data_IF_266092807818
#
_entry.id   IF_266092807818
#
_cell.length_a   1.000
_cell.length_b   1.000
_cell.length_c   1.000
_cell.angle_alpha   90.00
_cell.angle_beta   90.00
_cell.angle_gamma   90.00
#
_symmetry.space_group_name_H-M   'P 1'
#
loop_
_entity.id
_entity.type
_entity.pdbx_description
1 polymer ?
#
# COMPACT_ATOMS: atom_id res chain seq x y z
N UNK A 1 69.24 -29.70 26.24
CA UNK A 1 67.84 -28.55 25.70
C UNK A 1 67.44 -29.00 24.82
N UNK A 2 65.99 -28.67 25.19
CA UNK A 2 64.36 -29.53 25.02
C UNK A 2 64.21 -29.41 23.45
N UNK A 3 64.37 -30.19 22.58
CA UNK A 3 63.69 -30.10 21.54
C UNK A 3 61.72 -29.92 21.89
N UNK A 4 61.43 -30.59 22.67
CA UNK A 4 60.22 -30.92 23.07
C UNK A 4 59.36 -29.46 22.93
N UNK A 5 59.91 -28.65 23.19
CA UNK A 5 59.39 -27.16 23.51
C UNK A 5 59.02 -26.58 22.21
N UNK A 6 59.99 -26.89 21.56
CA UNK A 6 59.75 -25.70 20.00
C UNK A 6 58.53 -26.43 18.84
N UNK A 7 58.57 -27.63 19.15
CA UNK A 7 57.27 -28.07 18.36
C UNK A 7 55.81 -27.50 18.66
N UNK A 8 55.89 -27.33 20.11
CA UNK A 8 54.63 -26.87 20.45
C UNK A 8 54.74 -25.38 20.16
N UNK A 9 55.48 -24.24 19.90
CA UNK A 9 55.40 -23.54 19.37
C UNK A 9 55.20 -23.07 18.46
N UNK A 10 55.95 -24.11 17.38
CA UNK A 10 55.56 -23.85 15.71
C UNK A 10 53.47 -23.94 15.90
N UNK A 11 53.06 -25.07 16.44
CA UNK A 11 52.21 -25.69 15.95
C UNK A 11 50.91 -24.38 16.66
N UNK A 12 51.35 -23.65 17.59
CA UNK A 12 50.22 -22.77 17.57
C UNK A 12 50.37 -21.42 17.09
N UNK A 13 51.74 -20.97 16.12
CA UNK A 13 51.44 -20.39 14.96
C UNK A 13 50.50 -20.39 13.96
N UNK A 14 50.19 -21.73 13.51
CA UNK A 14 49.33 -22.54 12.28
C UNK A 14 48.39 -21.73 12.52
N UNK A 15 47.46 -21.60 13.70
CA UNK A 15 46.46 -21.48 14.66
C UNK A 15 45.90 -19.98 14.52
N UNK A 16 46.64 -18.81 13.65
CA UNK A 16 46.36 -17.40 14.01
C UNK A 16 46.21 -17.08 12.10
N UNK A 17 46.67 -17.77 11.34
CA UNK A 17 47.05 -17.03 9.81
C UNK A 17 45.16 -17.69 9.20
N UNK A 18 43.99 -17.02 9.47
CA UNK A 18 42.83 -17.76 9.46
C UNK A 18 41.99 -16.39 9.29
N UNK A 19 42.45 -15.39 9.03
CA UNK A 19 41.29 -14.36 9.01
C UNK A 19 41.83 -13.50 7.30
N UNK A 20 42.30 -13.40 6.28
CA UNK A 20 42.16 -12.60 5.17
C UNK A 20 42.15 -12.92 3.92
N UNK A 21 40.47 -13.04 3.83
CA UNK A 21 39.64 -13.60 3.01
C UNK A 21 38.52 -13.45 3.05
N UNK A 22 38.04 -11.93 2.85
CA UNK A 22 37.43 -11.63 2.34
C UNK A 22 37.21 -10.55 1.40
N UNK A 23 37.07 -11.41 0.08
CA UNK A 23 36.97 -10.33 -1.34
C UNK A 23 35.98 -9.00 -1.08
N UNK A 24 36.59 -8.12 -1.19
CA UNK A 24 35.92 -6.58 -1.12
C UNK A 24 34.80 -7.16 -2.74
N UNK A 25 33.70 -7.40 -2.81
CA UNK A 25 32.98 -6.88 -3.93
C UNK A 25 32.35 -6.00 -3.57
N UNK A 26 32.33 -4.69 -4.60
CA UNK A 26 32.02 -3.78 -4.91
C UNK A 26 30.45 -3.86 -4.32
N UNK A 27 29.60 -3.50 -3.14
CA UNK A 27 28.65 -3.25 -2.78
C UNK A 27 28.80 -1.94 -2.99
N UNK A 28 27.70 -1.54 -4.21
CA UNK A 28 27.35 0.26 -4.42
C UNK A 28 26.91 0.38 -2.45
N UNK A 29 27.40 0.56 -2.12
CA UNK A 29 27.09 1.25 -0.55
C UNK A 29 26.32 2.95 -0.91
N UNK A 30 25.12 2.30 -0.79
CA UNK A 30 24.33 2.76 -1.56
C UNK A 30 24.02 3.94 -0.08
N UNK A 31 25.02 4.81 0.28
CA UNK A 31 24.80 5.99 1.10
C UNK A 31 23.32 6.82 1.82
N UNK A 32 23.24 5.62 3.23
CA UNK A 32 21.87 6.56 4.06
C UNK A 32 22.11 8.22 3.65
N UNK A 33 21.14 8.49 2.68
CA UNK A 33 21.45 9.89 2.42
C UNK A 33 21.24 10.27 0.85
N UNK A 34 21.86 9.40 -0.29
CA UNK A 34 21.41 9.59 -1.34
C UNK A 34 19.91 9.49 -1.87
N UNK A 35 19.00 10.06 -2.63
CA UNK A 35 18.20 9.90 -3.10
C UNK A 35 17.84 8.69 -4.10
N UNK A 36 17.74 7.70 -4.08
CA UNK A 36 17.87 7.04 -5.60
C UNK A 36 16.29 6.65 -5.83
N UNK A 37 16.46 6.58 -7.64
CA UNK A 37 15.20 6.44 -7.89
C UNK A 37 15.38 5.21 -8.66
N UNK A 38 13.71 4.51 -8.40
CA UNK A 38 13.43 2.67 -8.73
C UNK A 38 12.68 3.54 -10.48
N UNK A 39 12.93 2.66 -11.50
CA UNK A 39 12.32 2.56 -12.61
C UNK A 39 12.23 1.21 -13.12
N UNK A 40 10.99 1.19 -13.60
CA UNK A 40 10.07 -0.34 -14.09
C UNK A 40 9.39 0.32 -15.39
N UNK A 41 9.69 -1.10 -16.33
CA UNK A 41 8.78 -0.80 -17.76
C UNK A 41 8.06 -1.79 -17.91
N UNK A 42 6.27 -1.26 -18.35
CA UNK A 42 5.25 -2.60 -18.53
C UNK A 42 4.92 -2.13 -19.86
N UNK A 43 4.35 -3.45 -20.50
CA UNK A 43 4.17 -3.08 -21.99
C UNK A 43 2.15 -4.13 -22.14
N UNK A 44 1.79 -3.70 -23.04
CA UNK A 44 0.79 -3.87 -23.38
C UNK A 44 0.58 -3.85 -25.03
N UNK A 45 -0.10 -5.12 -25.34
CA UNK A 45 -0.85 -4.97 -26.72
C UNK A 45 -1.88 -4.37 -27.15
N UNK A 46 -2.07 -3.20 -28.10
CA UNK A 46 -3.48 -3.19 -28.42
C UNK A 46 -4.73 -4.17 -28.87
N UNK A 47 -5.64 -3.93 -28.09
CA UNK A 47 -6.88 -4.52 -28.37
C UNK A 47 -7.50 -4.76 -29.83
N UNK A 48 -6.95 -5.69 -30.90
CA UNK A 48 -7.73 -5.27 -32.40
C UNK A 48 -9.02 -6.21 -32.43
N UNK A 49 -9.79 -6.32 -31.14
CA UNK A 49 -11.11 -7.03 -32.27
C UNK A 49 -11.93 -6.36 -32.69
N UNK A 50 -11.94 -5.31 -32.66
CA UNK A 50 -13.12 -4.18 -33.21
C UNK A 50 -13.96 -3.84 -32.78
N UNK A 51 -13.63 -3.75 -31.41
CA UNK A 51 -15.52 -4.06 -30.42
C UNK A 51 -15.04 -2.64 -29.79
N UNK A 52 -14.06 -2.22 -29.90
CA UNK A 52 -13.42 -0.73 -28.81
C UNK A 52 -13.15 0.35 -30.30
N UNK A 53 -13.57 1.35 -29.92
CA UNK A 53 -13.17 2.45 -30.51
C UNK A 53 -11.79 2.82 -30.18
N UNK A 54 -11.35 3.55 -31.44
CA UNK A 54 -9.50 3.95 -31.16
C UNK A 54 -9.51 4.05 -29.75
N UNK A 55 -9.83 5.70 -29.28
CA UNK A 55 -9.79 5.97 -27.95
C UNK A 55 -10.03 4.79 -26.84
N UNK A 56 -11.10 4.17 -26.76
CA UNK A 56 -11.44 3.26 -25.68
C UNK A 56 -9.94 1.68 -26.07
N UNK A 57 -9.74 1.41 -26.76
CA UNK A 57 -8.50 0.62 -26.77
C UNK A 57 -7.33 1.60 -26.31
N UNK A 58 -6.51 2.33 -26.87
CA UNK A 58 -5.77 3.66 -26.30
C UNK A 58 -5.59 3.27 -24.63
N UNK A 59 -6.52 4.07 -24.21
CA UNK A 59 -7.10 4.04 -23.08
C UNK A 59 -6.29 2.53 -22.19
N UNK A 60 -7.44 1.54 -22.78
CA UNK A 60 -7.05 -0.20 -22.51
C UNK A 60 -5.75 -0.11 -22.21
N UNK A 61 -5.44 -0.22 -23.23
CA UNK A 61 -3.69 -0.45 -23.36
C UNK A 61 -2.86 0.17 -22.59
N UNK A 62 -3.17 1.73 -22.17
CA UNK A 62 -2.04 2.37 -21.06
C UNK A 62 -2.58 1.84 -20.03
N UNK A 63 -3.71 1.57 -19.20
CA UNK A 63 -4.16 1.40 -18.22
C UNK A 63 -3.32 -0.17 -17.71
N UNK A 64 -3.36 -1.17 -18.73
CA UNK A 64 -2.79 -2.27 -18.81
C UNK A 64 -1.07 -2.45 -18.66
N UNK A 65 -0.79 -1.46 -19.00
CA UNK A 65 1.08 -1.38 -19.60
C UNK A 65 1.29 -0.45 -18.20
N UNK A 66 0.73 0.38 -17.34
CA UNK A 66 1.02 1.20 -16.64
C UNK A 66 0.57 0.12 -15.28
N UNK A 67 -0.39 -0.98 -15.26
CA UNK A 67 -0.80 -1.84 -14.29
C UNK A 67 0.90 -2.80 -13.75
N UNK A 68 1.05 -3.18 -15.25
CA UNK A 68 2.24 -4.12 -15.55
C UNK A 68 3.70 -3.58 -15.00
N UNK A 69 3.85 -2.27 -15.14
CA UNK A 69 4.75 -1.29 -15.12
C UNK A 69 4.52 -1.28 -13.44
N UNK A 70 3.65 -1.27 -12.64
CA UNK A 70 3.55 -1.13 -11.08
C UNK A 70 3.88 -2.27 -10.61
N UNK A 71 3.60 -3.68 -11.23
CA UNK A 71 4.09 -4.93 -10.63
C UNK A 71 5.61 -5.00 -10.67
N UNK A 72 6.15 -4.61 -11.59
CA UNK A 72 7.97 -4.64 -11.80
C UNK A 72 8.11 -3.79 -10.76
N UNK A 73 8.07 -2.73 -10.38
CA UNK A 73 8.19 -1.46 -9.35
C UNK A 73 8.13 -1.84 -8.73
N UNK A 74 7.36 -2.24 -8.01
CA UNK A 74 6.45 -3.11 -6.86
C UNK A 74 7.25 -4.28 -6.07
N UNK A 75 7.67 -5.45 -7.07
CA UNK A 75 8.79 -6.49 -7.33
C UNK A 75 10.14 -5.61 -6.70
N UNK A 76 10.48 -4.74 -7.16
CA UNK A 76 11.92 -4.14 -7.21
C UNK A 76 12.07 -3.73 -5.72
N UNK A 77 11.12 -2.93 -5.36
CA UNK A 77 10.92 -2.03 -4.23
C UNK A 77 10.71 -2.92 -3.17
N UNK A 78 10.10 -4.64 -2.99
CA UNK A 78 10.23 -5.35 -2.08
C UNK A 78 11.44 -5.89 -2.08
N UNK A 79 12.18 -6.06 -2.82
CA UNK A 79 13.74 -6.15 -2.50
C UNK A 79 14.90 -5.35 -2.04
N UNK A 80 14.41 -3.94 -2.07
CA UNK A 80 15.29 -2.93 -1.74
C UNK A 80 15.56 -2.96 -0.22
N UNK A 81 17.16 -3.46 -0.05
CA UNK A 81 17.54 -2.83 1.04
C UNK A 81 17.46 -1.40 1.89
N UNK A 82 16.77 -1.61 3.10
CA UNK A 82 16.82 -0.54 3.99
C UNK A 82 17.40 -0.91 5.52
N UNK A 83 18.17 -2.19 5.70
CA UNK A 83 18.98 -1.65 6.51
C UNK A 83 20.53 -2.92 7.10
N UNK A 84 21.33 -3.11 7.43
CA UNK A 84 22.39 -4.57 7.33
C UNK A 84 22.06 -5.76 7.10
N UNK A 85 20.51 -6.11 7.29
CA UNK A 85 20.24 -7.25 6.63
C UNK A 85 18.69 -7.72 6.49
N UNK A 86 18.07 -6.19 6.14
CA UNK A 86 16.66 -5.51 6.44
C UNK A 86 16.25 -5.63 4.77
N UNK A 87 15.74 -6.30 4.21
CA UNK A 87 14.93 -5.76 2.72
C UNK A 87 13.18 -5.01 3.29
N UNK A 88 12.84 -4.20 2.28
CA UNK A 88 11.54 -3.88 2.65
C UNK A 88 10.10 -5.14 2.57
N UNK A 89 11.07 -5.59 1.86
CA UNK A 89 10.10 -7.12 2.21
C UNK A 89 9.66 -7.72 3.15
N UNK A 90 11.03 -7.91 3.67
CA UNK A 90 10.93 -8.46 5.23
C UNK A 90 10.34 -7.51 6.33
N UNK A 91 10.66 -6.00 6.48
CA UNK A 91 9.49 -5.24 6.98
C UNK A 91 7.87 -5.15 6.85
N UNK A 92 7.40 -5.66 5.65
CA UNK A 92 6.29 -5.60 5.85
C UNK A 92 5.88 -6.67 6.09
N UNK A 93 6.80 -8.22 5.96
CA UNK A 93 5.65 -8.98 6.40
C UNK A 93 6.14 -9.28 8.43
N UNK A 94 7.07 -8.51 8.91
CA UNK A 94 7.30 -8.09 10.09
C UNK A 94 5.74 -7.04 10.76
N UNK A 95 5.46 -6.56 10.16
CA UNK A 95 4.61 -5.70 10.86
C UNK A 95 3.65 -5.08 9.92
N UNK A 96 2.08 -5.18 9.73
CA UNK A 96 1.09 -3.99 8.77
C UNK A 96 1.30 -2.74 8.88
N UNK A 97 2.10 -1.94 10.02
CA UNK A 97 2.09 -0.65 9.58
C UNK A 97 2.99 -0.51 8.44
N UNK A 98 4.39 -1.45 8.28
CA UNK A 98 5.20 -1.16 6.99
C UNK A 98 4.65 -1.56 5.59
N UNK A 99 3.63 -2.24 5.70
CA UNK A 99 2.57 -2.82 4.50
C UNK A 99 1.99 -1.68 4.21
N UNK A 100 1.16 -0.65 5.20
CA UNK A 100 0.47 0.62 4.91
C UNK A 100 1.40 1.57 4.62
N UNK A 101 2.61 1.91 4.98
CA UNK A 101 3.37 2.85 4.26
C UNK A 101 3.93 2.24 3.27
N UNK A 102 4.21 1.25 2.57
CA UNK A 102 4.71 1.22 1.42
C UNK A 102 3.91 0.83 0.18
N UNK A 103 2.73 0.74 0.96
CA UNK A 103 0.98 0.74 -0.16
C UNK A 103 1.01 2.17 -0.41
N UNK A 104 1.16 2.83 0.50
CA UNK A 104 1.07 4.88 0.58
C UNK A 104 2.23 5.24 -0.48
N UNK A 105 3.36 4.32 -0.47
CA UNK A 105 4.49 5.10 -1.29
C UNK A 105 4.27 4.73 -2.75
N UNK A 106 4.00 3.50 -2.71
CA UNK A 106 3.60 2.72 -4.07
C UNK A 106 2.84 4.05 -4.89
N UNK A 107 1.75 4.64 -4.33
CA UNK A 107 0.83 5.62 -4.75
C UNK A 107 2.15 6.84 -5.30
N UNK A 108 3.00 6.88 -5.09
CA UNK A 108 3.79 8.26 -5.34
C UNK A 108 4.79 8.32 -7.03
N UNK A 109 3.97 6.76 -7.34
CA UNK A 109 4.81 6.39 -8.69
C UNK A 109 4.54 7.33 -9.43
N UNK A 110 5.43 7.75 -10.54
CA UNK A 110 4.99 9.12 -11.86
C UNK A 110 5.75 7.80 -12.86
N UNK A 111 4.40 8.18 -13.83
CA UNK A 111 4.54 7.79 -15.11
C UNK A 111 5.94 8.90 -15.96
N UNK A 112 6.95 8.45 -16.51
CA UNK A 112 8.38 9.10 -17.04
C UNK A 112 8.18 8.90 -18.39
N UNK A 113 7.30 8.03 -18.74
CA UNK A 113 7.38 7.91 -20.52
C UNK A 113 6.07 6.89 -21.10
N UNK A 114 5.78 7.80 -21.90
CA UNK A 114 4.40 7.00 -23.13
C UNK A 114 4.82 6.93 -24.33
N UNK A 115 5.05 5.51 -24.92
CA UNK A 115 5.71 5.07 -26.23
C UNK A 115 4.86 3.94 -26.38
N UNK A 116 4.72 4.24 -28.09
CA UNK A 116 3.90 2.91 -29.02
C UNK A 116 5.51 2.36 -29.56
N UNK A 117 5.61 1.26 -29.35
CA UNK A 117 6.19 -0.35 -29.89
C UNK A 117 5.96 -1.19 -30.28
N UNK A 118 5.73 -0.80 -31.85
CA UNK A 118 5.27 -1.60 -32.77
C UNK A 118 3.67 -1.95 -32.52
N UNK A 119 3.10 -3.13 -32.14
CA UNK A 119 1.74 -3.25 -31.64
C UNK A 119 1.35 -3.42 -30.30
N UNK A 120 2.49 -2.87 -29.33
CA UNK A 120 2.62 -2.54 -28.13
C UNK A 120 2.48 -1.31 -27.47
N UNK A 121 2.25 -0.68 -26.65
CA UNK A 121 2.56 0.39 -25.52
C UNK A 121 3.64 0.42 -24.52
N UNK A 122 4.56 0.93 -24.54
CA UNK A 122 5.15 0.61 -23.56
C UNK A 122 5.16 2.08 -22.64
N UNK A 123 4.64 1.80 -21.05
CA UNK A 123 4.31 2.98 -20.11
C UNK A 123 5.93 2.41 -19.39
N UNK A 124 6.81 3.39 -18.49
CA UNK A 124 7.83 3.99 -17.19
C UNK A 124 7.33 4.35 -16.66
N UNK A 125 7.69 3.89 -15.46
CA UNK A 125 7.24 4.35 -14.30
C UNK A 125 8.23 4.68 -13.56
N UNK A 126 8.41 5.58 -12.75
CA UNK A 126 9.80 6.18 -12.10
C UNK A 126 8.99 6.12 -10.32
N UNK A 127 9.66 5.62 -9.65
CA UNK A 127 9.42 6.07 -7.91
C UNK A 127 10.71 6.19 -7.16
N UNK A 128 10.62 7.56 -7.04
CA UNK A 128 11.90 8.48 -5.45
C UNK A 128 11.75 7.75 -4.45
N UNK A 129 12.83 7.00 -4.07
CA UNK A 129 13.12 6.59 -2.96
C UNK A 129 14.02 7.52 -2.33
N UNK A 130 13.43 8.01 -0.95
CA UNK A 130 13.75 9.51 -0.14
C UNK A 130 14.91 8.72 1.09
N UNK A 131 15.58 10.05 1.52
CA UNK A 131 16.43 9.55 2.62
C UNK A 131 15.22 8.79 4.22
N UNK A 132 14.13 9.78 3.83
CA UNK A 132 13.06 9.69 4.64
C UNK A 132 12.18 8.35 4.05
N UNK A 133 12.27 7.65 3.45
CA UNK A 133 11.65 6.67 3.12
C UNK A 133 12.19 5.45 3.95
N UNK A 134 14.29 4.90 3.58
CA UNK A 134 14.81 4.70 4.34
C UNK A 134 14.63 4.20 5.77
N UNK A 135 14.85 6.11 6.37
CA UNK A 135 14.29 6.34 7.71
C UNK A 135 13.19 5.40 8.16
N UNK A 136 12.22 5.52 7.59
CA UNK A 136 10.65 5.05 7.79
C UNK A 136 10.80 3.35 7.60
N UNK A 137 11.25 3.13 6.24
CA UNK A 137 11.19 1.55 6.50
C UNK A 137 12.21 0.80 7.31
N UNK A 138 13.33 1.18 7.33
CA UNK A 138 14.52 0.82 8.30
C UNK A 138 14.20 0.57 9.83
N UNK A 139 13.84 2.34 10.52
CA UNK A 139 12.68 2.20 11.90
C UNK A 139 12.48 0.92 12.53
N UNK A 140 12.04 1.78 13.60
CA UNK A 140 11.30 0.85 14.53
C UNK A 140 9.55 1.35 14.10
N UNK A 141 8.68 0.41 14.50
CA UNK A 141 7.34 0.35 14.60
C UNK A 141 6.85 1.68 14.48
N UNK A 142 7.07 2.63 16.15
CA UNK A 142 7.09 3.47 16.68
C UNK A 142 7.23 4.71 15.62
N UNK A 143 8.54 4.81 14.51
CA UNK A 143 9.07 5.60 14.13
C UNK A 143 8.15 5.53 12.43
N UNK A 144 7.63 4.15 12.13
CA UNK A 144 7.26 3.50 11.20
C UNK A 144 5.71 4.68 11.46
N UNK A 145 4.75 4.38 12.04
CA UNK A 145 3.56 5.21 12.73
C UNK A 145 3.62 6.85 12.06
N UNK A 146 4.82 7.21 13.59
CA UNK A 146 4.85 8.96 13.19
C UNK A 146 5.36 9.37 11.52
N UNK A 147 6.02 8.15 11.01
CA UNK A 147 6.37 8.61 9.13
C UNK A 147 4.72 8.85 8.66
N UNK A 148 3.92 7.83 8.96
CA UNK A 148 2.46 7.63 8.39
C UNK A 148 1.66 9.19 8.44
N UNK A 149 1.48 9.24 9.84
CA UNK A 149 0.82 10.84 10.68
C UNK A 149 1.63 11.78 9.95
N UNK A 150 2.95 11.94 10.04
CA UNK A 150 3.22 13.40 9.56
C UNK A 150 3.62 13.34 7.63
N UNK A 151 3.19 12.39 7.11
CA UNK A 151 3.16 12.37 5.54
C UNK A 151 1.96 12.52 5.28
N UNK A 152 0.85 12.33 6.04
CA UNK A 152 -0.57 12.43 5.69
C UNK A 152 -1.00 11.25 5.08
N UNK A 153 -0.39 10.14 5.79
CA UNK A 153 -0.39 8.83 4.62
C UNK A 153 -1.35 7.82 5.73
N UNK A 154 -2.33 8.76 6.62
CA UNK A 154 -2.89 7.75 7.22
C UNK A 154 -3.45 7.03 6.38
N UNK A 155 -4.15 5.81 6.57
CA UNK A 155 -5.17 4.96 5.37
C UNK A 155 -6.43 5.77 5.90
N UNK A 156 -6.56 6.71 4.85
CA UNK A 156 -8.01 7.20 4.19
C UNK A 156 -8.51 6.26 3.86
N UNK A 157 -9.13 5.46 4.63
CA UNK A 157 -10.48 4.12 3.93
C UNK A 157 -11.33 5.70 3.05
N UNK A 158 -11.63 5.46 1.64
CA UNK A 158 -11.95 5.86 0.52
C UNK A 158 -14.24 6.42 1.25
N UNK A 159 -14.04 6.39 2.63
CA UNK A 159 -14.83 6.58 3.37
C UNK A 159 -14.40 7.33 4.33
N UNK A 160 -14.50 8.50 4.07
CA UNK A 160 -13.52 9.65 5.22
C UNK A 160 -14.12 9.06 6.32
N UNK A 161 -14.15 8.58 7.25
CA UNK A 161 -14.81 8.37 9.09
C UNK A 161 -13.88 9.59 9.33
N UNK A 162 -14.60 10.49 9.56
CA UNK A 162 -14.47 11.66 11.14
C UNK A 162 -13.71 10.32 12.51
N UNK A 163 -12.61 10.48 13.08
CA UNK A 163 -12.95 9.62 14.32
C UNK A 163 -13.88 10.28 15.11
N UNK A 164 -14.76 9.46 15.28
CA UNK A 164 -16.03 8.98 16.09
C UNK A 164 -15.50 9.05 17.67
N UNK A 165 -16.29 9.76 18.58
CA UNK A 165 -15.88 9.23 19.87
C UNK A 165 -16.58 7.55 20.13
N UNK A 166 -15.72 6.72 20.20
CA UNK A 166 -16.51 5.54 20.04
C UNK A 166 -16.85 5.10 21.50
N UNK A 167 -18.26 4.25 21.39
CA UNK A 167 -18.53 3.81 23.16
C UNK A 167 -18.53 2.06 23.03
N UNK A 168 -18.34 1.08 23.83
CA UNK A 168 -18.50 -0.26 24.39
C UNK A 168 -20.13 -0.32 24.15
N UNK A 169 -20.58 -0.94 24.03
CA UNK A 169 -22.22 -1.40 24.00
C UNK A 169 -22.09 -2.91 24.51
N UNK A 170 -22.93 -3.52 25.20
CA UNK A 170 -22.89 -4.55 25.81
C UNK A 170 -24.24 -5.14 24.86
N UNK A 171 -23.79 -6.28 23.84
CA UNK A 171 -24.72 -7.30 22.89
C UNK A 171 -25.84 -7.66 23.93
N UNK A 172 -25.08 -8.51 25.13
CA UNK A 172 -26.22 -8.87 25.82
C UNK A 172 -27.30 -8.61 27.02
N UNK A 173 -27.74 -7.74 26.64
CA UNK A 173 -28.74 -6.69 27.12
C UNK A 173 -29.84 -6.87 26.95
N UNK A 174 -30.71 -7.85 27.55
CA UNK A 174 -32.66 -7.86 27.56
C UNK A 174 -32.77 -6.65 28.49
N UNK A 175 -33.91 -6.14 27.84
CA UNK A 175 -35.18 -5.46 29.11
C UNK A 175 -34.52 -5.60 30.74
N UNK A 176 -34.24 -6.07 31.41
CA UNK A 176 -33.79 -5.91 33.10
C UNK A 176 -32.31 -6.60 32.93
N UNK A 177 -31.81 -7.14 32.82
CA UNK A 177 -30.40 -7.33 32.44
C UNK A 177 -29.43 -7.77 31.95
N UNK A 178 -27.95 -7.34 31.85
CA UNK A 178 -27.18 -7.08 31.36
C UNK A 178 -26.06 -8.17 31.64
N UNK A 179 -25.43 -9.33 30.82
CA UNK A 179 -24.23 -10.07 30.91
C UNK A 179 -23.21 -9.43 30.68
N UNK A 180 -22.24 -9.26 31.01
CA UNK A 180 -20.88 -8.55 31.43
C UNK A 180 -19.94 -9.68 30.45
N UNK A 181 -20.22 -10.34 29.53
CA UNK A 181 -19.41 -11.21 29.19
C UNK A 181 -19.50 -11.33 27.54
N UNK A 182 -20.04 -10.26 27.13
CA UNK A 182 -20.25 -9.81 25.46
C UNK A 182 -20.31 -7.97 25.27
N UNK A 183 -19.15 -7.59 25.49
CA UNK A 183 -18.64 -6.13 25.51
C UNK A 183 -17.78 -6.22 23.90
N UNK A 184 -18.38 -5.16 22.96
CA UNK A 184 -18.01 -4.63 21.33
C UNK A 184 -18.16 -3.39 21.50
N UNK A 185 -16.75 -2.97 21.55
CA UNK A 185 -15.97 -1.45 21.24
C UNK A 185 -16.00 -1.02 19.54
N UNK A 186 -16.28 -0.10 19.19
CA UNK A 186 -16.51 0.95 18.22
C UNK A 186 -17.94 1.75 17.68
N UNK A 187 -18.54 1.48 18.14
CA UNK A 187 -20.16 2.33 17.81
C UNK A 187 -19.69 4.00 18.33
N UNK A 188 -20.41 4.11 17.58
CA UNK A 188 -20.42 6.08 17.83
C UNK A 188 -21.30 6.27 18.66
N UNK A 189 -20.71 7.30 19.82
CA UNK A 189 -21.83 7.95 20.62
C UNK A 189 -22.36 8.97 20.20
N UNK A 190 -22.34 9.30 19.09
CA UNK A 190 -23.35 10.86 18.56
C UNK A 190 -24.35 9.88 18.10
N UNK A 191 -25.52 9.92 18.24
CA UNK A 191 -27.08 9.40 17.46
C UNK A 191 -27.24 10.47 16.40
N UNK A 192 -26.69 9.56 15.58
CA UNK A 192 -27.47 10.51 13.94
C UNK A 192 -28.83 10.24 13.78
N UNK A 193 -29.56 11.09 14.08
CA UNK A 193 -31.19 10.94 13.51
C UNK A 193 -31.49 10.57 12.84
N UNK A 194 -30.63 10.13 12.05
CA UNK A 194 -31.00 9.26 10.53
C UNK A 194 -30.79 7.95 11.00
N UNK A 195 -30.22 7.43 11.62
CA UNK A 195 -29.38 6.23 11.50
C UNK A 195 -30.50 5.63 13.05
N UNK A 196 -30.78 5.90 13.89
CA UNK A 196 -32.13 5.96 14.51
C UNK A 196 -33.57 5.99 14.05
N UNK A 197 -33.61 6.16 12.79
CA UNK A 197 -35.27 5.96 11.83
C UNK A 197 -34.78 4.98 11.18
N UNK A 198 -33.46 4.56 10.85
CA UNK A 198 -33.09 3.46 10.08
C UNK A 198 -33.30 2.11 10.84
N UNK A 199 -32.82 2.26 12.40
CA UNK A 199 -33.02 1.43 12.97
C UNK A 199 -34.65 1.13 13.29
N UNK A 200 -34.81 1.73 13.83
CA UNK A 200 -36.50 1.54 14.29
C UNK A 200 -37.39 0.89 13.31
N UNK A 201 -37.10 1.27 11.74
CA UNK A 201 -37.93 0.92 10.73
C UNK A 201 -37.11 -0.17 9.83
N UNK A 202 -36.11 -1.01 10.34
CA UNK A 202 -35.16 -1.57 9.75
C UNK A 202 -34.80 -1.64 8.16
N UNK A 203 -34.60 -0.49 7.75
CA UNK A 203 -33.67 -0.07 6.35
C UNK A 203 -32.41 0.23 6.44
N UNK A 204 -31.68 -0.07 7.17
CA UNK A 204 -30.28 -0.21 6.56
C UNK A 204 -30.16 -1.19 5.73
N UNK A 205 -31.24 -1.38 5.05
CA UNK A 205 -30.84 -2.67 3.52
C UNK A 205 -31.59 -1.85 2.35
N UNK A 206 -32.09 -0.43 2.63
CA UNK A 206 -32.74 0.22 1.20
C UNK A 206 -32.56 1.60 0.77
N UNK A 207 -31.16 1.75 1.63
CA UNK A 207 -30.25 2.64 1.52
C UNK A 207 -29.45 2.60 -0.18
N UNK A 208 -29.43 1.07 -0.87
CA UNK A 208 -29.01 1.29 -1.95
C UNK A 208 -29.98 1.76 -3.15
N UNK A 209 -31.75 1.02 -2.55
CA UNK A 209 -32.51 1.64 -3.15
C UNK A 209 -33.46 2.36 -3.50
N UNK A 210 -33.35 3.36 -2.76
CA UNK A 210 -33.79 4.95 -2.14
C UNK A 210 -32.88 5.79 -3.32
N UNK A 211 -31.39 5.87 -3.14
CA UNK A 211 -29.88 6.50 -3.83
C UNK A 211 -30.28 6.48 -5.46
N UNK A 212 -30.55 4.85 -5.80
CA UNK A 212 -31.06 4.48 -7.09
C UNK A 212 -32.25 4.78 -7.59
N UNK A 213 -33.71 4.80 -7.33
CA UNK A 213 -34.64 4.76 -7.18
C UNK A 213 -34.80 6.52 -7.31
N UNK A 214 -34.47 7.47 -6.47
CA UNK A 214 -34.33 8.65 -6.61
C UNK A 214 -33.47 9.12 -7.77
N UNK A 215 -32.38 8.55 -7.96
CA UNK A 215 -31.64 9.20 -9.18
C UNK A 215 -32.24 8.72 -11.01
N UNK A 216 -32.79 7.68 -10.69
CA UNK A 216 -34.21 6.92 -11.74
C UNK A 216 -35.08 7.56 -12.11
N UNK A 217 -36.12 8.48 -10.53
CA UNK A 217 -37.11 9.58 -10.93
C UNK A 217 -36.41 10.43 -11.32
N UNK A 218 -35.57 10.97 -10.70
CA UNK A 218 -35.25 12.70 -11.45
C UNK A 218 -34.74 12.66 -12.82
N UNK A 219 -33.89 11.49 -13.43
CA UNK A 219 -33.97 11.72 -14.49
C UNK A 219 -35.02 11.73 -15.60
N UNK A 220 -36.14 10.21 -15.05
CA UNK A 220 -36.85 9.96 -15.59
C UNK A 220 -38.01 11.31 -15.72
N UNK A 221 -38.37 12.37 -14.75
CA UNK A 221 -38.98 13.32 -14.50
C UNK A 221 -38.25 14.26 -15.94
N UNK A 222 -37.11 14.44 -15.13
CA UNK A 222 -36.16 15.74 -15.78
C UNK A 222 -36.70 15.29 -17.67
N UNK A 223 -36.11 14.44 -17.99
CA UNK A 223 -35.89 14.09 -19.43
C UNK A 223 -37.49 13.69 -19.97
N UNK A 224 -38.85 13.43 -19.46
CA UNK A 224 -39.94 13.61 -19.79
C UNK A 224 -40.34 15.56 -19.86
N UNK A 225 -40.03 16.00 -18.71
CA UNK A 225 -40.69 17.30 -18.52
C UNK A 225 -39.53 18.30 -19.54
N UNK A 226 -38.86 17.64 -20.18
CA UNK A 226 -38.41 18.79 -21.17
C UNK A 226 -38.73 18.30 -22.85
N UNK A 227 -39.29 16.57 -22.79
CA UNK A 227 -40.09 16.84 -24.31
C UNK A 227 -41.31 17.14 -23.98
N UNK A 228 -42.05 17.46 -23.11
CA UNK A 228 -43.40 18.21 -23.36
C UNK A 228 -43.61 19.78 -23.45
N UNK A 229 -42.31 20.01 -23.41
CA UNK A 229 -42.07 21.46 -23.34
C UNK A 229 -41.50 22.15 -24.79
N UNK A 230 -41.37 21.26 -25.81
CA UNK A 230 -40.97 21.44 -27.27
C UNK A 230 -41.96 21.16 -28.19
#
# INVERSE_FOLDING_TARGET
MKRGTLSKIILMAVMLSGCSGLSRRDAVDSLPGTSKTLTATGYSRFEDAGRLSVNHRWLSAQQLAKLNAYRGLADQLYYEPVGENQTVGSQVIGHEVYRVYLDTYLREARASDYRTVKDSLKTTLDLKLTPRFYQCMGGDVAQARQCIREDGKVAFTRLGYKTAATTSANLACGVADCSDQFYVSGFSNDRNPVDAVLLDHGFYDLEWTINTGARIFFNTLLINGFIDAI
#
